data_IF_774497571187
#
_entry.id   IF_774497571187
#
_cell.length_a   1.000
_cell.length_b   1.000
_cell.length_c   1.000
_cell.angle_alpha   90.00
_cell.angle_beta   90.00
_cell.angle_gamma   90.00
#
_symmetry.space_group_name_H-M   'P 1'
#
loop_
_entity.id
_entity.type
_entity.pdbx_description
1 polymer ?
#
# COMPACT_ATOMS: atom_id res chain seq x y z
N UNK A 1 16.01 21.02 4.19
CA UNK A 1 15.16 21.91 4.39
C UNK A 1 13.97 20.74 5.30
N UNK A 2 13.72 19.86 4.72
CA UNK A 2 12.62 19.18 5.00
C UNK A 2 13.32 17.89 6.06
N UNK A 3 14.60 17.97 5.94
CA UNK A 3 15.33 17.01 6.97
C UNK A 3 15.48 17.48 8.91
N UNK A 4 15.77 18.76 8.60
CA UNK A 4 15.73 19.72 9.56
C UNK A 4 14.30 20.08 10.24
N UNK A 5 13.44 20.42 9.31
CA UNK A 5 11.95 20.67 9.78
C UNK A 5 11.37 19.10 11.06
N UNK A 6 12.16 18.18 10.49
CA UNK A 6 11.43 17.13 10.95
C UNK A 6 12.46 16.69 12.36
N UNK A 7 13.84 17.19 12.30
CA UNK A 7 14.76 16.91 13.39
C UNK A 7 14.16 17.90 14.46
N UNK A 8 13.35 18.70 13.79
CA UNK A 8 13.37 19.77 15.16
C UNK A 8 11.58 19.57 15.92
N UNK A 9 11.00 19.24 15.16
CA UNK A 9 9.59 19.00 15.32
C UNK A 9 9.47 17.61 15.97
N UNK A 10 10.33 17.10 15.56
CA UNK A 10 9.96 15.26 16.15
C UNK A 10 11.46 14.88 16.90
N UNK A 11 11.65 16.39 17.38
CA UNK A 11 12.84 16.03 18.62
C UNK A 11 12.53 15.07 19.72
N UNK A 12 13.32 13.62 19.88
CA UNK A 12 12.87 12.82 20.91
C UNK A 12 11.93 12.02 20.58
N UNK A 13 11.50 12.00 19.58
CA UNK A 13 10.72 10.67 19.02
C UNK A 13 12.01 9.55 18.58
N UNK A 14 11.20 8.21 19.31
CA UNK A 14 12.07 7.22 18.90
C UNK A 14 12.43 6.17 17.98
N UNK A 15 11.93 6.99 16.25
CA UNK A 15 12.03 6.31 15.20
C UNK A 15 12.55 7.43 14.36
N UNK A 16 13.07 8.32 14.81
CA UNK A 16 13.39 9.52 14.22
C UNK A 16 14.25 9.50 13.03
N UNK A 17 15.27 8.50 13.14
CA UNK A 17 16.02 8.45 11.61
C UNK A 17 15.61 7.74 11.66
N UNK A 18 14.77 6.40 11.19
CA UNK A 18 13.92 5.92 10.29
C UNK A 18 13.16 6.51 9.41
N UNK A 19 12.17 7.73 10.27
CA UNK A 19 11.58 8.69 9.72
C UNK A 19 12.14 9.81 8.22
N UNK A 20 13.43 10.31 8.57
CA UNK A 20 14.23 10.99 8.18
C UNK A 20 14.77 9.92 6.81
N UNK A 21 15.21 8.69 7.07
CA UNK A 21 15.58 7.55 5.87
C UNK A 21 14.43 7.55 4.71
N UNK A 22 13.29 7.95 5.36
CA UNK A 22 12.32 7.78 3.98
C UNK A 22 12.71 8.93 2.78
N UNK A 23 12.77 10.31 2.65
CA UNK A 23 12.79 10.79 1.71
C UNK A 23 13.79 10.71 1.29
N UNK A 24 15.29 9.82 1.41
CA UNK A 24 16.35 9.29 0.80
C UNK A 24 16.26 8.23 0.36
N UNK A 25 15.38 7.31 0.92
CA UNK A 25 15.53 5.80 0.20
C UNK A 25 13.93 5.30 0.01
N UNK A 26 13.21 6.25 0.20
CA UNK A 26 11.29 5.69 0.05
C UNK A 26 10.92 4.57 1.19
N UNK A 27 9.72 4.16 1.24
CA UNK A 27 9.41 3.79 2.30
C UNK A 27 9.69 1.92 1.84
N UNK A 28 10.96 1.08 2.96
CA UNK A 28 11.02 0.02 2.68
C UNK A 28 10.46 -1.11 3.89
N UNK A 29 9.49 -1.42 3.11
CA UNK A 29 9.09 -3.08 4.12
C UNK A 29 9.80 -3.92 3.52
N UNK A 30 10.39 -4.70 4.64
CA UNK A 30 11.15 -5.60 4.54
C UNK A 30 10.26 -7.00 4.39
N UNK A 31 10.32 -7.64 3.25
CA UNK A 31 9.55 -8.76 2.79
C UNK A 31 10.57 -9.75 3.24
N UNK A 32 10.50 -10.85 4.28
CA UNK A 32 11.20 -12.36 4.37
C UNK A 32 11.71 -12.76 3.17
N UNK A 33 12.71 -13.15 3.70
CA UNK A 33 13.46 -14.03 2.82
C UNK A 33 12.63 -15.12 2.07
N UNK A 34 12.85 -15.46 0.81
CA UNK A 34 12.01 -16.31 0.32
C UNK A 34 10.09 -16.62 -0.16
N UNK A 35 9.99 -15.29 -0.32
CA UNK A 35 8.96 -14.93 -1.35
C UNK A 35 8.61 -16.00 -2.34
N UNK A 36 7.82 -17.02 -2.39
CA UNK A 36 7.69 -18.35 -3.12
C UNK A 36 7.66 -17.74 -4.78
N UNK A 37 8.22 -18.38 -5.37
CA UNK A 37 7.45 -17.17 -7.01
C UNK A 37 6.26 -18.17 -6.84
N UNK A 38 5.21 -17.19 -7.17
CA UNK A 38 3.58 -17.54 -7.35
C UNK A 38 3.25 -18.28 -8.79
N UNK A 39 3.01 -19.66 -8.57
CA UNK A 39 2.05 -20.31 -9.54
C UNK A 39 1.02 -20.09 -9.86
N UNK A 40 0.34 -19.20 -9.06
CA UNK A 40 -1.41 -19.11 -8.98
C UNK A 40 -1.59 -17.87 -8.58
N UNK A 41 -2.29 -17.41 -9.15
CA UNK A 41 -2.24 -16.43 -8.88
C UNK A 41 -3.89 -15.71 -8.32
N UNK A 42 -4.57 -14.99 -7.65
CA UNK A 42 -6.00 -14.77 -7.15
C UNK A 42 -6.20 -14.41 -8.07
N UNK A 43 -8.14 -14.50 -8.36
CA UNK A 43 -8.75 -13.43 -9.33
C UNK A 43 -8.67 -12.38 -8.64
N UNK A 44 -9.28 -11.13 -9.53
CA UNK A 44 -10.04 -9.72 -8.72
C UNK A 44 -11.37 -10.07 -7.95
N UNK A 45 -11.37 -9.17 -7.39
CA UNK A 45 -12.81 -9.40 -6.53
C UNK A 45 -14.01 -8.82 -7.47
N UNK A 46 -14.88 -9.56 -7.07
CA UNK A 46 -16.46 -9.20 -7.83
C UNK A 46 -16.40 -7.12 -7.85
N UNK A 47 -16.16 -6.90 -7.07
CA UNK A 47 -16.36 -5.51 -7.12
C UNK A 47 -15.33 -4.88 -8.58
N UNK A 48 -14.22 -5.53 -8.78
CA UNK A 48 -13.49 -5.67 -9.56
C UNK A 48 -14.08 -5.82 -10.89
N UNK A 49 -14.76 -7.11 -10.71
CA UNK A 49 -14.65 -7.82 -11.99
C UNK A 49 -16.20 -7.32 -12.74
N UNK A 50 -17.04 -7.21 -11.84
CA UNK A 50 -18.43 -6.12 -12.05
C UNK A 50 -18.33 -4.71 -12.58
N UNK A 51 -17.36 -4.31 -12.44
CA UNK A 51 -16.78 -2.87 -12.66
C UNK A 51 -15.66 -2.37 -13.40
N UNK A 52 -15.57 -3.81 -14.15
CA UNK A 52 -14.39 -3.90 -15.23
C UNK A 52 -14.12 -2.40 -15.73
N UNK A 53 -14.84 -1.82 -16.53
CA UNK A 53 -14.83 -0.40 -17.06
C UNK A 53 -14.00 0.71 -16.28
N UNK A 54 -14.43 0.67 -15.27
CA UNK A 54 -14.34 1.86 -13.96
C UNK A 54 -12.34 1.28 -13.45
N UNK A 55 -12.72 0.29 -13.13
CA UNK A 55 -10.94 -0.74 -13.34
C UNK A 55 -10.22 -0.59 -14.54
N UNK A 56 -10.30 -0.13 -15.84
CA UNK A 56 -9.20 -0.59 -16.70
C UNK A 56 -9.15 1.58 -17.04
N UNK A 57 -10.23 2.45 -16.62
CA UNK A 57 -9.63 3.56 -17.29
C UNK A 57 -9.06 4.04 -16.02
N UNK A 58 -9.05 3.80 -14.47
CA UNK A 58 -8.49 4.22 -13.17
C UNK A 58 -6.60 3.70 -13.76
N UNK A 59 -6.62 2.24 -13.90
CA UNK A 59 -5.39 1.66 -14.22
C UNK A 59 -4.90 2.80 -15.81
N UNK A 60 -5.39 3.09 -16.91
CA UNK A 60 -4.93 3.84 -17.81
C UNK A 60 -4.28 4.92 -17.05
N UNK A 61 -5.58 5.77 -16.05
CA UNK A 61 -5.02 7.15 -15.85
C UNK A 61 -3.62 7.02 -14.77
N UNK A 62 -3.80 5.99 -13.99
CA UNK A 62 -2.65 6.13 -13.15
C UNK A 62 -1.38 5.69 -14.68
N UNK A 63 -1.62 5.03 -15.36
CA UNK A 63 -0.52 4.32 -16.63
C UNK A 63 -0.08 5.96 -17.64
N UNK A 64 -1.02 6.69 -17.39
CA UNK A 64 -0.25 7.88 -18.04
C UNK A 64 -0.36 9.35 -16.98
N UNK A 65 -0.33 8.58 -15.84
CA UNK A 65 0.15 9.43 -14.73
C UNK A 65 2.01 9.40 -14.83
N UNK A 66 2.17 8.09 -15.32
CA UNK A 66 3.51 6.90 -14.88
C UNK A 66 4.00 6.85 -13.72
N UNK A 67 2.83 6.20 -13.13
CA UNK A 67 2.67 5.62 -11.57
C UNK A 67 2.51 4.59 -11.78
N UNK A 68 2.33 3.29 -13.15
CA UNK A 68 2.31 2.38 -12.82
C UNK A 68 2.56 1.62 -14.21
N UNK A 69 3.34 0.65 -14.65
CA UNK A 69 3.00 -0.40 -15.81
C UNK A 69 1.94 -1.44 -16.32
N UNK A 70 1.69 -1.22 -17.04
CA UNK A 70 0.59 -2.42 -17.45
C UNK A 70 1.52 -3.13 -18.49
N UNK A 71 0.96 -4.39 -18.02
CA UNK A 71 2.14 -5.67 -18.07
C UNK A 71 1.29 -6.64 -18.84
N UNK A 72 1.63 -7.42 -20.01
CA UNK A 72 1.06 -8.73 -20.48
C UNK A 72 1.14 -9.93 -19.54
N UNK A 73 0.55 -10.41 -18.92
CA UNK A 73 0.44 -11.85 -18.37
C UNK A 73 1.87 -12.62 -18.33
N UNK A 74 2.10 -12.99 -19.75
CA UNK A 74 3.56 -13.50 -20.08
C UNK A 74 4.42 -12.88 -19.09
N UNK A 75 5.01 -11.71 -18.94
CA UNK A 75 5.79 -11.55 -18.26
C UNK A 75 6.48 -12.26 -16.82
N UNK A 76 5.02 -12.88 -16.44
CA UNK A 76 4.94 -13.47 -14.82
C UNK A 76 5.91 -15.00 -15.21
N UNK A 77 6.08 -15.08 -16.42
CA UNK A 77 6.68 -16.10 -16.74
C UNK A 77 8.49 -16.12 -16.92
N UNK A 78 8.91 -14.78 -17.15
CA UNK A 78 10.19 -14.55 -16.79
C UNK A 78 10.71 -13.16 -16.16
N UNK A 79 9.51 -13.13 -14.75
CA UNK A 79 9.76 -11.75 -13.70
C UNK A 79 9.57 -12.51 -12.18
N UNK A 80 10.42 -13.95 -11.97
CA UNK A 80 9.64 -14.77 -10.78
C UNK A 80 9.19 -13.63 -9.65
N UNK A 81 10.03 -12.90 -9.95
CA UNK A 81 10.40 -11.28 -8.39
C UNK A 81 8.84 -10.87 -8.41
N UNK A 82 7.80 -11.09 -9.77
CA UNK A 82 6.33 -10.17 -9.42
C UNK A 82 5.40 -11.02 -8.80
N UNK A 83 4.63 -10.60 -8.22
CA UNK A 83 3.59 -11.07 -7.23
C UNK A 83 2.35 -10.60 -7.83
N UNK A 84 1.31 -11.44 -8.19
CA UNK A 84 -0.17 -10.67 -8.25
C UNK A 84 -1.08 -10.70 -7.00
N UNK A 85 -1.33 -9.13 -7.03
CA UNK A 85 -2.79 -8.94 -5.74
C UNK A 85 -3.94 -8.73 -6.76
N UNK A 86 -4.91 -9.25 -6.17
CA UNK A 86 -6.22 -8.68 -6.77
C UNK A 86 -6.83 -7.22 -6.73
N UNK A 87 -7.11 -6.59 -7.72
CA UNK A 87 -8.21 -5.65 -8.23
C UNK A 87 -9.56 -5.59 -6.84
N UNK A 88 -10.21 -4.48 -6.34
CA UNK A 88 -11.10 -4.35 -5.83
C UNK A 88 -11.41 -2.91 -6.14
N UNK A 89 -12.81 -2.86 -6.64
CA UNK A 89 -13.23 -1.08 -6.82
C UNK A 89 -14.45 -0.57 -5.32
N UNK A 90 -13.92 0.16 -5.20
CA UNK A 90 -14.55 1.37 -3.92
C UNK A 90 -15.49 2.20 -4.61
N UNK A 91 -16.86 2.18 -3.97
CA UNK A 91 -17.91 3.16 -4.54
C UNK A 91 -16.95 4.30 -4.07
N UNK A 92 -16.92 5.86 -4.78
CA UNK A 92 -16.59 7.46 -4.79
C UNK A 92 -17.61 8.09 -4.41
N UNK A 93 -18.02 8.13 -3.26
CA UNK A 93 -19.45 9.42 -2.91
C UNK A 93 -20.34 9.07 -3.50
N UNK A 94 -21.54 9.89 -4.04
CA UNK A 94 -22.31 10.31 -4.34
C UNK A 94 -22.21 10.20 -6.10
N UNK A 95 -21.12 9.85 -6.72
CA UNK A 95 -21.06 9.73 -8.25
C UNK A 95 -21.73 7.88 -8.72
N UNK A 96 -22.18 8.21 -9.66
CA UNK A 96 -22.62 7.06 -10.19
C UNK A 96 -21.67 5.66 -10.33
N UNK A 97 -21.98 4.86 -9.71
CA UNK A 97 -20.89 3.25 -9.40
C UNK A 97 -20.30 2.83 -10.70
N UNK A 98 -21.17 2.73 -11.91
CA UNK A 98 -20.93 1.76 -12.49
C UNK A 98 -19.82 2.75 -14.15
N UNK A 99 -19.80 4.39 -13.57
CA UNK A 99 -19.20 5.01 -13.83
C UNK A 99 -17.51 5.88 -12.82
N UNK A 100 -17.85 5.34 -11.94
CA UNK A 100 -17.10 5.78 -11.04
C UNK A 100 -16.39 4.97 -10.08
N UNK A 101 -15.47 4.56 -9.76
CA UNK A 101 -14.87 4.29 -8.43
C UNK A 101 -13.32 4.30 -8.08
N UNK A 102 -13.04 4.15 -6.99
CA UNK A 102 -11.31 3.96 -6.62
C UNK A 102 -11.14 2.31 -6.59
N UNK A 103 -10.11 2.31 -7.58
CA UNK A 103 -9.28 0.79 -8.08
C UNK A 103 -8.27 1.05 -6.86
N UNK A 104 -8.36 -0.31 -5.85
CA UNK A 104 -7.64 -0.21 -4.84
C UNK A 104 -7.07 -1.71 -5.09
N UNK A 105 -5.63 -1.83 -4.56
CA UNK A 105 -4.97 -3.13 -4.92
C UNK A 105 -5.22 -3.97 -3.10
N UNK A 106 -5.51 -4.95 -3.50
CA UNK A 106 -5.47 -5.99 -2.36
C UNK A 106 -4.48 -6.21 -1.90
N UNK A 107 -3.27 -6.18 -1.38
CA UNK A 107 -2.30 -6.54 -0.32
C UNK A 107 -1.98 -7.61 0.81
N UNK A 108 -3.67 -7.69 1.11
CA UNK A 108 -3.88 -8.37 2.30
C UNK A 108 -4.90 -9.87 1.64
N UNK A 109 -4.83 -9.96 0.36
CA UNK A 109 -5.62 -11.77 0.14
C UNK A 109 -4.45 -11.93 -1.16
N UNK A 110 -4.72 -13.61 -1.58
CA UNK A 110 -5.50 -14.26 -0.53
C UNK A 110 -4.59 -14.74 1.12
N UNK A 111 -5.38 -14.42 1.88
CA UNK A 111 -5.04 -15.08 3.57
C UNK A 111 -4.04 -16.05 3.41
N UNK A 112 -2.55 -16.03 4.29
CA UNK A 112 -1.56 -16.85 4.40
C UNK A 112 -0.75 -16.90 3.35
N UNK A 113 -1.00 -16.35 1.68
CA UNK A 113 -0.26 -16.03 0.73
C UNK A 113 -0.24 -14.47 0.03
N UNK A 114 -0.66 -13.52 0.57
CA UNK A 114 -0.86 -12.36 0.60
C UNK A 114 0.68 -11.89 0.51
N UNK A 115 1.03 -10.18 -0.36
CA UNK A 115 2.14 -9.32 -0.29
C UNK A 115 2.19 -9.26 1.72
N UNK A 116 0.94 -8.81 2.39
CA UNK A 116 1.61 -8.84 3.70
C UNK A 116 1.95 -9.97 4.52
N UNK A 117 1.25 -11.07 4.39
CA UNK A 117 1.57 -12.43 5.21
C UNK A 117 3.44 -12.57 4.86
N UNK A 118 3.92 -12.23 3.46
CA UNK A 118 5.24 -12.42 3.45
C UNK A 118 6.21 -11.42 3.84
N UNK A 119 5.57 -10.22 4.57
CA UNK A 119 6.04 -8.90 4.59
C UNK A 119 6.77 -9.33 6.44
N UNK A 120 8.04 -9.54 6.83
CA UNK A 120 8.73 -9.58 7.93
C UNK A 120 8.12 -8.63 8.75
N UNK A 121 7.54 -9.21 10.05
CA UNK A 121 6.76 -8.54 11.17
C UNK A 121 8.25 -8.02 11.74
N UNK A 122 9.39 -8.31 12.32
CA UNK A 122 10.85 -8.20 12.80
C UNK A 122 11.04 -6.98 12.75
N UNK A 123 10.71 -5.72 11.42
CA UNK A 123 11.21 -4.75 11.64
C UNK A 123 10.02 -3.47 11.76
N UNK A 124 9.40 -4.23 11.49
CA UNK A 124 8.24 -3.44 12.36
C UNK A 124 7.24 -3.11 13.64
N UNK A 125 7.51 -1.67 13.73
CA UNK A 125 7.59 -1.27 15.41
C UNK A 125 6.11 -1.67 15.75
N UNK A 126 5.55 -2.30 16.86
CA UNK A 126 4.24 -2.70 17.01
C UNK A 126 3.94 -1.16 17.66
N UNK A 127 3.04 -0.81 17.20
CA UNK A 127 2.04 0.40 17.45
C UNK A 127 1.41 0.75 19.20
N UNK A 128 1.73 1.37 19.66
CA UNK A 128 1.41 1.63 20.64
C UNK A 128 0.07 2.17 20.68
N UNK A 129 -1.07 2.21 21.28
CA UNK A 129 -2.11 2.93 21.40
C UNK A 129 -2.39 3.51 22.47
N UNK A 130 -2.56 4.54 22.42
CA UNK A 130 -2.87 5.85 23.77
C UNK A 130 -4.15 5.77 23.18
N UNK A 131 -4.59 6.42 24.35
CA UNK A 131 -6.43 6.55 24.77
C UNK A 131 -7.11 7.68 24.17
N UNK A 132 -7.70 7.99 23.29
CA UNK A 132 -7.79 9.30 22.75
C UNK A 132 -7.73 10.86 23.52
N UNK A 133 -7.97 10.51 24.69
CA UNK A 133 -8.42 11.73 26.22
C UNK A 133 -6.71 11.64 26.17
N UNK A 134 -5.91 10.77 26.71
CA UNK A 134 -4.54 11.37 26.64
C UNK A 134 -4.14 12.12 25.77
N UNK A 135 -3.76 11.81 24.19
CA UNK A 135 -3.50 12.79 23.37
C UNK A 135 -4.50 14.26 23.16
N UNK A 136 -5.66 14.08 23.26
CA UNK A 136 -6.50 15.38 23.56
C UNK A 136 -6.23 16.55 24.75
N UNK A 137 -5.69 15.79 25.94
CA UNK A 137 -5.06 16.57 26.95
C UNK A 137 -3.72 17.14 27.01
N UNK A 138 -3.03 16.48 25.88
CA UNK A 138 -1.52 16.80 25.53
C UNK A 138 -1.55 17.91 24.13
N UNK A 139 -2.41 17.86 23.18
CA UNK A 139 -3.17 18.92 22.62
C UNK A 139 -3.73 20.36 23.23
N UNK A 140 -3.56 20.20 24.19
CA UNK A 140 -4.40 21.15 24.89
C UNK A 140 -3.62 21.71 25.78
N UNK A 141 -2.14 21.58 26.15
CA UNK A 141 -1.50 22.03 26.73
C UNK A 141 -0.56 22.86 25.99
N UNK A 142 -0.29 22.44 24.99
CA UNK A 142 0.63 23.51 24.15
C UNK A 142 -0.20 24.85 23.59
#
# INVERSE_FOLDING_TARGET
>A
MLPDVLRTACRGYQYLDALLAIPDSGVRAPVSEGMLHQHVYPANHNSAADRYPVLIKNLRNEQDLWRCVILDLDIFGIWPEVQISPFGVLHKGDVDPLTSGRVIHDLSFPDGASINDARSATSIYAPVFEPCDAIAVEIMRQ
#
